data_IF_572319058387
#
_entry.id   IF_572319058387
#
_cell.length_a   1.000
_cell.length_b   1.000
_cell.length_c   1.000
_cell.angle_alpha   90.00
_cell.angle_beta   90.00
_cell.angle_gamma   90.00
#
_symmetry.space_group_name_H-M   'P 1'
#
loop_
_entity.id
_entity.type
_entity.pdbx_description
1 polymer ?
#
# COMPACT_ATOMS: atom_id res chain seq x y z
N UNK A 1 -7.61 14.01 -3.96
CA UNK A 1 -7.92 14.26 -2.49
C UNK A 1 -7.04 13.29 -1.80
N UNK A 2 -6.28 13.48 -0.75
CA UNK A 2 -5.68 12.61 -0.23
C UNK A 2 -6.56 11.74 1.31
N UNK A 3 -5.33 10.42 0.76
CA UNK A 3 -5.86 10.05 2.01
C UNK A 3 -4.56 9.44 3.16
N UNK A 4 -4.80 9.10 4.17
CA UNK A 4 -3.97 8.57 5.37
C UNK A 4 -4.21 7.18 5.38
N UNK A 5 -3.43 6.10 5.43
CA UNK A 5 -3.43 5.31 5.05
C UNK A 5 -2.41 3.87 6.03
N UNK A 6 -2.55 3.56 7.29
CA UNK A 6 -1.76 2.93 8.33
C UNK A 6 -1.87 1.55 8.32
N UNK A 7 -0.97 0.59 7.86
CA UNK A 7 -1.15 -0.57 8.04
C UNK A 7 -0.64 -1.45 9.76
N UNK A 8 -0.48 -0.76 10.12
CA UNK A 8 -0.89 -0.78 11.97
C UNK A 8 -2.64 -0.99 12.69
N UNK A 9 -3.33 -0.84 11.67
CA UNK A 9 -5.15 -0.90 12.37
C UNK A 9 -5.27 -2.12 10.92
N UNK A 10 -6.64 -2.44 11.30
CA UNK A 10 -7.02 -3.64 10.78
C UNK A 10 -8.05 -3.04 9.87
N UNK A 11 -8.11 -3.30 8.88
CA UNK A 11 -8.75 -2.58 7.78
C UNK A 11 -9.82 -4.00 6.89
N UNK A 12 -11.27 -3.85 7.24
CA UNK A 12 -12.21 -4.91 6.69
C UNK A 12 -11.94 -5.17 4.97
N UNK A 13 -11.92 -6.43 4.39
CA UNK A 13 -11.98 -6.14 2.72
C UNK A 13 -13.53 -5.94 2.52
N UNK A 14 -13.83 -4.83 1.68
CA UNK A 14 -15.22 -5.57 0.96
C UNK A 14 -14.69 -5.36 -0.78
N UNK A 15 -15.22 -6.66 -0.85
CA UNK A 15 -15.26 -7.57 -2.36
C UNK A 15 -15.79 -6.35 -3.35
N UNK A 16 -16.71 -5.51 -3.09
CA UNK A 16 -17.14 -4.99 -3.79
C UNK A 16 -17.27 -3.25 -3.17
N UNK A 17 -16.36 -2.82 -3.68
CA UNK A 17 -16.57 -1.19 -3.24
C UNK A 17 -17.42 -0.61 -4.35
N UNK A 18 -17.96 0.58 -3.79
CA UNK A 18 -18.70 1.80 -4.74
C UNK A 18 -18.13 3.07 -5.31
N UNK A 19 -17.35 3.25 -4.60
CA UNK A 19 -15.94 3.91 -5.25
C UNK A 19 -14.88 3.39 -5.45
N UNK A 20 -13.94 4.51 -6.51
CA UNK A 20 -12.45 4.09 -6.90
C UNK A 20 -11.88 4.41 -5.34
N UNK A 21 -12.25 5.44 -4.78
CA UNK A 21 -11.22 5.60 -3.26
C UNK A 21 -11.15 4.57 -2.70
N UNK A 22 -12.42 4.04 -2.67
CA UNK A 22 -12.73 2.62 -1.42
C UNK A 22 -11.26 2.03 -1.97
N UNK A 23 -11.81 1.56 -3.00
CA UNK A 23 -10.93 0.67 -3.73
C UNK A 23 -9.35 0.45 -3.78
N UNK A 24 -8.85 1.77 -3.52
CA UNK A 24 -7.68 2.14 -4.07
C UNK A 24 -6.91 1.89 -2.59
N UNK A 25 -7.79 2.60 -1.61
CA UNK A 25 -7.32 2.52 -0.24
C UNK A 25 -6.95 1.12 0.02
N UNK A 26 -7.81 0.09 -0.82
CA UNK A 26 -7.85 -0.99 0.34
C UNK A 26 -6.74 -1.82 -0.27
N UNK A 27 -6.45 -1.66 -1.37
CA UNK A 27 -5.08 -2.11 -2.35
C UNK A 27 -4.24 -1.95 -1.95
N UNK A 28 -3.69 -0.63 -1.92
CA UNK A 28 -2.78 0.00 -1.52
C UNK A 28 -2.11 -0.11 0.40
N UNK A 29 -3.49 -0.56 1.11
CA UNK A 29 -3.42 -0.99 2.62
C UNK A 29 -2.85 -2.76 2.00
N UNK A 30 -3.23 -3.15 1.21
CA UNK A 30 -3.12 -4.57 0.98
C UNK A 30 -1.87 -5.06 0.76
N UNK A 31 -1.30 -4.19 -0.28
CA UNK A 31 0.22 -4.33 -0.58
C UNK A 31 0.96 -3.78 0.42
N UNK A 32 1.13 -2.49 1.52
CA UNK A 32 1.77 -2.49 2.15
C UNK A 32 1.49 -3.58 3.67
N UNK A 33 0.38 -3.81 3.84
CA UNK A 33 0.39 -5.39 4.78
C UNK A 33 1.15 -6.66 4.71
N UNK A 34 1.30 -6.69 3.10
CA UNK A 34 1.84 -8.38 2.65
C UNK A 34 3.49 -7.94 2.58
N UNK A 35 4.03 -9.28 2.29
CA UNK A 35 5.41 -9.48 1.87
C UNK A 35 5.69 -10.19 1.20
N UNK A 36 6.60 -9.80 0.36
CA UNK A 36 6.86 -10.55 -0.94
C UNK A 36 6.70 -11.97 -0.60
N UNK A 37 6.69 -12.66 -1.73
CA UNK A 37 6.62 -14.24 -1.48
C UNK A 37 5.07 -14.80 -0.55
N UNK A 38 4.44 -13.67 -0.24
CA UNK A 38 3.05 -14.37 0.61
C UNK A 38 1.96 -15.02 -0.63
N UNK A 39 2.05 -14.28 -2.12
CA UNK A 39 1.33 -14.92 -2.77
C UNK A 39 1.60 -15.50 -4.02
N UNK A 40 0.96 -17.01 -4.01
CA UNK A 40 1.93 -17.88 -4.57
C UNK A 40 1.88 -17.37 -6.05
N UNK A 41 0.63 -16.84 -6.36
CA UNK A 41 0.40 -16.39 -7.94
C UNK A 41 1.07 -15.41 -8.66
N UNK A 42 1.66 -14.63 -7.50
CA UNK A 42 2.75 -12.86 -7.34
C UNK A 42 3.20 -12.96 -6.92
N UNK A 43 4.40 -13.14 -6.74
CA UNK A 43 5.68 -13.53 -5.97
C UNK A 43 6.20 -11.89 -5.44
N UNK A 44 6.59 -11.43 -6.25
CA UNK A 44 7.00 -9.94 -5.90
C UNK A 44 6.07 -8.98 -5.66
N UNK A 45 5.06 -9.24 -5.88
CA UNK A 45 3.70 -8.35 -4.69
C UNK A 45 4.07 -8.31 -3.31
N UNK A 46 3.55 -7.26 -3.17
CA UNK A 46 4.37 -6.94 -0.93
C UNK A 46 5.65 -6.26 -1.07
N UNK A 47 5.76 -6.04 0.01
CA UNK A 47 7.05 -5.03 0.43
C UNK A 47 8.45 -6.38 0.59
N UNK A 48 9.23 -5.65 0.28
CA UNK A 48 10.62 -6.53 0.20
C UNK A 48 11.15 -6.93 1.82
N UNK A 49 11.40 -8.02 2.19
CA UNK A 49 11.32 -8.14 3.87
C UNK A 49 13.57 -7.60 4.26
N UNK A 50 13.77 -7.97 3.31
CA UNK A 50 15.58 -7.66 3.46
C UNK A 50 16.23 -6.62 4.44
N UNK A 51 14.95 -5.82 4.77
CA UNK A 51 14.74 -4.47 5.86
C UNK A 51 15.17 -5.25 7.43
N UNK A 52 14.65 -6.07 7.59
CA UNK A 52 14.04 -7.15 8.89
C UNK A 52 15.61 -7.06 9.88
N UNK A 53 16.56 -7.22 9.53
CA UNK A 53 17.62 -7.38 10.13
C UNK A 53 18.67 -5.88 10.02
N UNK A 54 18.26 -4.73 9.66
CA UNK A 54 19.18 -3.58 9.78
C UNK A 54 18.21 -2.69 11.06
N UNK A 55 19.41 -1.86 11.48
CA UNK A 55 19.00 -0.82 12.43
C UNK A 55 18.01 0.27 11.62
N UNK A 56 16.96 0.45 12.77
CA UNK A 56 15.50 1.11 12.54
C UNK A 56 15.73 1.85 11.28
N UNK A 57 16.79 3.42 11.34
CA UNK A 57 17.41 4.02 10.61
C UNK A 57 17.35 3.37 9.31
N UNK A 58 18.10 2.05 8.71
CA UNK A 58 18.20 1.81 7.70
C UNK A 58 17.44 1.55 6.80
N UNK A 59 16.49 0.42 8.02
CA UNK A 59 15.36 -0.42 7.26
C UNK A 59 14.07 0.87 7.14
N UNK A 60 14.14 2.18 7.38
CA UNK A 60 12.94 3.03 6.82
C UNK A 60 13.38 3.20 5.48
N UNK A 61 14.53 3.67 5.72
CA UNK A 61 15.55 4.52 4.41
C UNK A 61 15.19 3.65 2.95
N UNK A 62 15.19 2.16 3.17
CA UNK A 62 15.03 0.53 2.03
C UNK A 62 13.33 1.02 2.02
N UNK A 63 12.73 0.81 3.55
CA UNK A 63 10.95 0.42 3.23
C UNK A 63 10.66 1.55 2.48
N UNK A 64 10.99 2.55 2.48
CA UNK A 64 10.28 4.03 1.64
C UNK A 64 10.86 3.53 0.10
N UNK A 65 12.06 3.44 -0.14
CA UNK A 65 12.19 3.18 -1.98
C UNK A 65 11.19 2.06 -2.19
N UNK A 66 11.34 0.67 -1.63
CA UNK A 66 10.25 -0.02 -1.98
C UNK A 66 8.47 0.14 -1.74
N UNK A 67 7.91 0.96 -1.38
CA UNK A 67 7.14 1.51 -0.96
C UNK A 67 7.01 2.34 -2.27
N UNK A 68 7.90 3.46 -2.60
CA UNK A 68 7.62 4.34 -3.90
C UNK A 68 7.86 3.02 -5.08
N UNK A 69 8.48 1.99 -5.10
CA UNK A 69 8.46 1.02 -6.48
C UNK A 69 7.17 0.18 -6.94
N UNK A 70 6.71 0.12 -5.53
CA UNK A 70 5.92 -1.31 -5.60
C UNK A 70 4.38 -0.60 -5.64
N UNK A 71 4.22 1.10 -4.81
CA UNK A 71 2.82 1.54 -5.16
C UNK A 71 2.92 2.01 -6.63
N UNK A 72 4.15 2.54 -7.34
CA UNK A 72 3.77 2.86 -8.70
C UNK A 72 3.78 1.65 -9.21
N UNK A 73 4.18 0.62 -9.23
CA UNK A 73 3.93 -0.62 -10.40
C UNK A 73 2.29 -1.20 -9.82
N UNK A 74 1.74 -1.58 -8.66
CA UNK A 74 0.40 -2.45 -8.55
C UNK A 74 -0.55 -1.27 -8.07
N UNK A 75 -0.57 0.05 -8.05
CA UNK A 75 -1.20 0.57 -7.93
C UNK A 75 -0.97 2.20 -8.09
N UNK A 76 -1.05 2.49 -9.44
CA UNK A 76 -0.74 3.86 -9.87
C UNK A 76 -1.40 5.03 -10.22
N UNK A 77 -2.81 4.44 -9.95
CA UNK A 77 -3.59 5.54 -9.48
C UNK A 77 -3.52 6.06 -7.77
N UNK A 78 -2.57 5.79 -6.95
CA UNK A 78 -2.27 6.41 -5.99
C UNK A 78 -1.24 6.79 -6.04
N UNK A 79 -1.04 8.17 -6.33
CA UNK A 79 0.27 9.52 -5.68
C UNK A 79 0.70 9.54 -4.13
N UNK A 80 1.73 8.87 -3.93
CA UNK A 80 2.41 9.39 -2.72
C UNK A 80 2.39 10.58 -2.50
N UNK A 81 2.15 11.38 -1.19
CA UNK A 81 1.93 12.22 -0.36
C UNK A 81 2.94 12.82 0.28
N UNK A 82 3.33 11.54 1.47
CA UNK A 82 3.89 11.35 2.03
C UNK A 82 4.02 10.14 2.54
N UNK A 83 5.16 9.32 3.40
CA UNK A 83 5.31 8.34 4.28
C UNK A 83 5.91 8.60 5.05
N UNK A 84 5.42 8.27 6.04
CA UNK A 84 5.68 7.58 7.42
C UNK A 84 5.61 6.84 8.42
N UNK A 85 5.80 6.37 9.55
CA UNK A 85 6.50 4.88 9.77
C UNK A 85 5.83 4.64 11.60
N UNK A 86 5.00 3.80 11.90
CA UNK A 86 4.61 3.69 12.90
C UNK A 86 5.51 2.35 13.77
N UNK A 87 6.61 3.49 15.01
CA UNK A 87 7.45 2.63 15.38
C UNK A 87 7.59 2.52 16.41
N UNK A 88 8.08 0.86 17.17
CA UNK A 88 8.01 0.37 18.31
C UNK A 88 8.97 0.27 18.64
N UNK A 89 10.52 0.92 19.22
CA UNK A 89 11.57 -0.03 19.07
C UNK A 89 12.40 -0.62 19.82
N UNK A 90 11.51 -0.85 21.35
CA UNK A 90 11.27 -2.09 22.02
C UNK A 90 11.05 -3.58 21.75
N UNK A 91 10.52 -3.83 20.48
CA UNK A 91 9.62 -4.67 19.82
C UNK A 91 10.03 -4.81 18.90
N UNK A 92 10.70 -3.38 18.04
CA UNK A 92 11.30 -4.13 16.52
C UNK A 92 10.02 -3.61 15.41
N UNK A 93 8.93 -3.15 15.83
CA UNK A 93 7.99 -2.86 14.66
C UNK A 93 8.01 -1.97 13.69
N UNK A 94 8.16 -1.98 12.61
CA UNK A 94 8.21 -0.76 11.92
C UNK A 94 7.13 -0.87 11.23
N UNK A 95 5.82 0.04 11.17
CA UNK A 95 4.60 -0.65 9.80
C UNK A 95 4.38 0.85 9.48
N UNK A 96 4.75 0.71 7.67
CA UNK A 96 4.30 1.82 6.99
C UNK A 96 3.16 2.55 7.17
N UNK A 97 2.97 3.97 7.43
CA UNK A 97 1.76 4.85 7.09
C UNK A 97 1.73 5.63 6.51
N UNK A 98 1.09 5.91 5.06
CA UNK A 98 1.25 6.48 3.82
C UNK A 98 0.30 7.27 3.44
N UNK A 99 0.33 8.71 3.09
CA UNK A 99 -0.53 9.91 2.31
C UNK A 99 -0.15 9.55 1.24
N UNK A 100 -1.92 8.96 0.33
CA UNK A 100 -1.86 8.80 -1.22
C UNK A 100 -2.97 9.70 -1.16
N UNK A 101 -2.41 10.12 -2.68
CA UNK A 101 -3.79 11.05 -3.10
C UNK A 101 -4.11 10.23 -4.50
N UNK A 102 -5.56 10.19 -4.54
CA UNK A 102 -6.11 9.54 -5.39
C UNK A 102 -6.51 9.90 -7.02
N UNK A 103 -5.66 10.13 -8.21
CA UNK A 103 -6.13 10.42 -9.13
C UNK A 103 -7.27 9.53 -10.08
N UNK A 104 -8.20 10.59 -9.76
CA UNK A 104 -9.35 10.21 -10.26
C UNK A 104 -9.62 9.57 -12.23
N UNK A 105 -9.06 10.01 -12.98
CA UNK A 105 -9.36 10.02 -14.04
C UNK A 105 -8.71 9.06 -15.17
N UNK A 106 -9.20 7.33 -14.20
CA UNK A 106 -9.58 6.28 -14.42
C UNK A 106 -10.96 5.53 -14.39
N UNK A 107 -11.92 6.66 -14.39
CA UNK A 107 -13.14 6.30 -13.97
C UNK A 107 -14.13 6.54 -15.58
N UNK A 108 -13.88 6.05 -16.57
CA UNK A 108 -15.14 5.87 -17.70
C UNK A 108 -14.58 4.89 -18.49
N UNK A 109 -14.68 3.60 -17.81
CA UNK A 109 -15.37 2.13 -18.31
C UNK A 109 -16.91 1.89 -17.93
N UNK A 110 -17.19 2.11 -19.74
CA UNK A 110 -18.71 2.06 -20.35
C UNK A 110 -19.33 0.85 -19.57
N UNK A 111 -20.62 1.88 -18.66
CA UNK A 111 -21.63 0.75 -18.57
C UNK A 111 -22.44 0.14 -19.50
N UNK A 112 -21.89 -0.14 -20.45
CA UNK A 112 -21.98 -1.34 -21.31
C UNK A 112 -22.30 -2.32 -21.40
N UNK A 113 -22.47 -3.39 -20.56
CA UNK A 113 -23.11 -4.80 -21.05
C UNK A 113 -24.06 -5.22 -20.00
N UNK A 114 -25.25 -4.71 -20.33
CA UNK A 114 -26.52 -5.29 -19.62
C UNK A 114 -27.03 -6.47 -21.00
N UNK A 115 -26.84 -7.58 -20.59
CA UNK A 115 -27.92 -8.52 -21.30
C UNK A 115 -29.27 -8.82 -20.56
#
# INVERSE_FOLDING_TARGET
MSFTIDTAQEQPINLAPQTLYEEVIQNVWFLLSSLEYDIPLNREFGLNAAYIDKPITTATALATADIYDKIGEYEPRAEIVSIDFTTDYERGILKPKVEVEVNGEYDEYDEEYTE
#
